data_IF_965498247041
#
_entry.id   IF_965498247041
#
_cell.length_a   1.000
_cell.length_b   1.000
_cell.length_c   1.000
_cell.angle_alpha   90.00
_cell.angle_beta   90.00
_cell.angle_gamma   90.00
#
_symmetry.space_group_name_H-M   'P 1'
#
loop_
_entity.id
_entity.type
_entity.pdbx_description
1 polymer ?
#
# COMPACT_ATOMS: atom_id res chain seq x y z
N UNK A 1 -9.39 -6.56 5.67
CA UNK A 1 -8.04 -6.09 5.55
C UNK A 1 -7.30 -6.96 6.60
N UNK A 2 -7.74 -7.55 7.68
CA UNK A 2 -7.30 -8.71 8.25
C UNK A 2 -6.61 -9.92 7.90
N UNK A 3 -7.04 -10.27 7.28
CA UNK A 3 -6.69 -11.19 6.14
C UNK A 3 -5.39 -11.59 5.22
N UNK A 4 -5.83 -9.82 4.96
CA UNK A 4 -4.71 -10.00 3.86
C UNK A 4 -3.33 -9.62 4.45
N UNK A 5 -3.34 -8.87 5.98
CA UNK A 5 -2.46 -8.81 6.48
C UNK A 5 -1.74 -9.99 7.33
N UNK A 6 -2.07 -10.84 7.74
CA UNK A 6 -2.18 -12.39 8.42
C UNK A 6 -1.26 -13.41 6.83
N UNK A 7 -2.03 -12.74 5.49
CA UNK A 7 -1.14 -13.27 4.39
C UNK A 7 0.44 -12.57 3.98
N UNK A 8 -0.11 -11.19 4.17
CA UNK A 8 1.47 -11.03 4.27
C UNK A 8 2.57 -11.45 5.12
N UNK A 9 2.11 -11.67 6.89
CA UNK A 9 2.82 -12.09 7.14
C UNK A 9 3.40 -13.27 7.35
N UNK A 10 2.39 -14.41 7.25
CA UNK A 10 2.40 -15.50 6.68
C UNK A 10 3.29 -15.78 5.63
N UNK A 11 3.65 -14.83 5.07
CA UNK A 11 4.29 -15.16 3.35
C UNK A 11 5.99 -14.69 3.69
N UNK A 12 5.82 -13.69 4.91
CA UNK A 12 7.04 -13.06 5.15
C UNK A 12 8.00 -14.19 6.15
N UNK A 13 6.95 -14.79 7.24
CA UNK A 13 7.67 -15.86 8.02
C UNK A 13 8.16 -17.11 7.56
N UNK A 14 7.50 -17.43 6.20
CA UNK A 14 7.38 -18.93 5.83
C UNK A 14 9.01 -18.33 4.30
N UNK A 15 9.12 -17.33 4.12
CA UNK A 15 10.36 -16.68 3.65
C UNK A 15 10.09 -16.44 1.99
N UNK A 16 8.52 -16.55 1.66
CA UNK A 16 8.35 -16.56 0.41
C UNK A 16 8.26 -14.96 0.49
N UNK A 17 9.20 -14.21 0.07
CA UNK A 17 9.08 -12.72 0.33
C UNK A 17 8.41 -12.15 -1.16
N UNK A 18 8.54 -12.59 -2.40
CA UNK A 18 7.50 -11.83 -3.22
C UNK A 18 6.49 -12.43 -3.01
N UNK A 19 5.86 -13.14 -2.65
CA UNK A 19 4.58 -13.19 -2.26
C UNK A 19 3.98 -12.64 -0.84
N UNK A 20 4.97 -12.26 0.09
CA UNK A 20 4.99 -11.12 1.39
C UNK A 20 4.90 -10.04 0.55
N UNK A 21 5.62 -9.43 -0.52
CA UNK A 21 5.41 -8.24 -0.95
C UNK A 21 4.77 -7.57 -1.67
N UNK A 22 4.14 -8.62 -2.90
CA UNK A 22 2.73 -8.44 -3.45
C UNK A 22 1.81 -8.30 -2.44
N UNK A 23 1.49 -9.01 -1.59
CA UNK A 23 0.33 -9.25 -0.27
C UNK A 23 0.49 -7.79 0.27
N UNK A 24 1.78 -7.23 0.92
CA UNK A 24 2.19 -5.48 1.31
C UNK A 24 1.51 -4.90 0.01
N UNK A 25 2.09 -4.57 -0.75
CA UNK A 25 0.91 -4.18 -2.21
C UNK A 25 -0.53 -3.72 -1.84
N UNK A 26 -1.41 -5.13 -2.17
CA UNK A 26 -2.23 -5.10 -2.00
C UNK A 26 -2.91 -4.18 -0.52
N UNK A 27 -2.61 -4.73 0.78
CA UNK A 27 -2.68 -4.11 1.70
C UNK A 27 -3.22 -2.57 1.70
N UNK A 28 -2.37 -2.03 1.04
CA UNK A 28 -1.78 -0.73 1.06
C UNK A 28 -2.51 -0.41 0.34
N UNK A 29 -2.79 -0.85 -0.74
CA UNK A 29 -3.86 -0.74 -2.21
C UNK A 29 -5.05 -0.28 -1.11
N UNK A 30 -5.74 -1.26 -1.12
CA UNK A 30 -6.98 -1.00 0.20
C UNK A 30 -6.64 -0.12 1.53
N UNK A 31 -5.99 -0.37 1.95
CA UNK A 31 -5.73 1.21 2.55
C UNK A 31 -6.12 2.54 2.22
N UNK A 32 -5.33 2.64 1.39
CA UNK A 32 -5.76 3.97 0.44
C UNK A 32 -7.51 4.43 0.44
N UNK A 33 -7.62 2.66 -0.44
CA UNK A 33 -8.91 3.43 -0.50
C UNK A 33 -10.24 3.17 0.45
N UNK A 34 -9.89 2.81 1.19
CA UNK A 34 -10.39 3.00 2.31
C UNK A 34 -10.56 3.75 2.94
N UNK A 35 -9.36 4.63 2.91
CA UNK A 35 -9.30 6.23 3.45
C UNK A 35 -9.73 7.46 2.48
N UNK A 36 -10.32 7.32 1.12
CA UNK A 36 -10.87 7.71 0.27
C UNK A 36 -12.42 7.55 0.64
N UNK A 37 -12.63 6.60 0.88
CA UNK A 37 -14.23 5.88 0.81
C UNK A 37 -14.70 6.34 2.25
N UNK A 38 -14.13 6.36 3.26
CA UNK A 38 -14.40 6.93 4.72
C UNK A 38 -14.30 8.55 4.56
N UNK A 39 -14.02 9.27 3.73
CA UNK A 39 -14.09 10.83 3.71
C UNK A 39 -15.07 11.09 2.33
N UNK A 40 -15.87 9.85 2.05
CA UNK A 40 -16.83 10.41 1.25
C UNK A 40 -16.55 11.07 -0.23
N UNK A 41 -15.43 10.60 -0.49
CA UNK A 41 -14.31 11.19 -1.70
C UNK A 41 -13.84 10.56 -2.77
N UNK A 42 -14.78 9.08 -3.06
CA UNK A 42 -14.03 7.59 -3.48
C UNK A 42 -13.86 8.15 -4.99
N UNK A 43 -15.09 8.86 -5.42
CA UNK A 43 -14.88 9.26 -6.62
C UNK A 43 -13.67 9.99 -7.62
N UNK A 44 -13.00 10.36 -6.22
CA UNK A 44 -11.42 10.86 -6.90
C UNK A 44 -10.17 9.63 -7.71
N UNK A 45 -11.13 8.55 -6.86
CA UNK A 45 -10.10 7.36 -7.17
C UNK A 45 -10.45 6.55 -8.18
N UNK A 46 -11.51 6.59 -8.45
CA UNK A 46 -12.73 5.99 -9.56
C UNK A 46 -12.30 6.42 -11.16
N UNK A 47 -12.03 5.23 -11.92
CA UNK A 47 -12.60 6.04 -13.56
C UNK A 47 -13.86 6.04 -13.91
N UNK A 48 -14.03 6.61 -15.17
CA UNK A 48 -15.31 6.35 -15.60
C UNK A 48 -16.65 5.23 -15.57
N UNK A 49 -15.72 3.96 -15.40
CA UNK A 49 -16.85 2.97 -14.90
C UNK A 49 -17.08 2.47 -13.41
N UNK A 50 -16.48 3.64 -13.24
CA UNK A 50 -16.10 3.18 -11.21
C UNK A 50 -15.71 2.36 -11.00
N UNK A 51 -14.51 1.81 -11.52
CA UNK A 51 -13.45 1.06 -11.30
C UNK A 51 -12.37 2.16 -10.27
N UNK A 52 -12.25 0.97 -9.52
CA UNK A 52 -10.89 1.74 -8.79
C UNK A 52 -9.04 1.94 -9.97
N UNK A 53 -9.00 3.08 -9.47
CA UNK A 53 -7.65 2.94 -9.83
C UNK A 53 -6.50 2.10 -9.68
N UNK A 54 -5.29 1.75 -10.80
CA UNK A 54 -4.22 0.64 -9.97
C UNK A 54 -3.58 1.58 -9.14
N UNK A 55 -2.74 1.12 -8.27
CA UNK A 55 -1.76 1.70 -7.21
C UNK A 55 -1.25 3.11 -7.37
N UNK A 56 -0.23 2.94 -8.75
CA UNK A 56 0.32 4.34 -9.00
C UNK A 56 -0.07 5.48 -8.77
N UNK A 57 -1.85 5.04 -9.42
CA UNK A 57 -2.41 6.53 -9.76
C UNK A 57 -3.29 6.63 -7.88
N UNK A 58 -3.22 5.35 -7.47
CA UNK A 58 -3.95 5.44 -5.86
C UNK A 58 -3.07 6.80 -5.21
N UNK A 59 -1.65 5.98 -5.32
CA UNK A 59 -0.82 7.26 -4.65
C UNK A 59 -0.62 8.70 -4.95
N UNK A 60 -0.60 8.77 -6.28
CA UNK A 60 -0.75 10.14 -7.11
C UNK A 60 -1.70 10.90 -6.19
N UNK A 61 -3.48 10.40 -6.40
CA UNK A 61 -4.34 11.26 -5.64
C UNK A 61 -4.37 11.32 -4.34
N UNK A 62 -3.24 10.17 -3.45
CA UNK A 62 -3.79 10.21 -1.96
C UNK A 62 -2.78 11.45 -1.71
N UNK A 63 -1.45 11.88 -2.26
CA UNK A 63 -0.58 12.11 -2.09
C UNK A 63 -0.88 13.87 -2.35
N UNK A 64 -1.78 14.24 -3.29
CA UNK A 64 -2.50 15.30 -3.51
C UNK A 64 -3.87 15.56 -3.03
N UNK A 65 -4.50 14.89 -2.01
CA UNK A 65 -5.34 15.37 -1.67
C UNK A 65 -4.82 15.77 -0.38
N UNK A 66 -6.05 17.00 0.01
CA UNK A 66 -5.89 18.05 0.41
C UNK A 66 -6.82 18.51 2.10
N UNK A 67 -7.42 17.19 1.97
CA UNK A 67 -8.19 16.94 3.19
C UNK A 67 -7.80 16.23 4.23
N UNK A 68 -6.18 15.10 4.18
CA UNK A 68 -5.42 14.58 5.13
C UNK A 68 -4.06 15.48 5.23
N UNK A 69 -3.23 15.04 5.69
CA UNK A 69 -1.76 15.39 6.07
C UNK A 69 -1.14 13.97 5.74
N UNK A 70 -0.67 13.42 5.18
CA UNK A 70 0.29 12.42 5.72
C UNK A 70 1.73 13.00 5.96
N UNK A 71 2.03 12.04 7.12
CA UNK A 71 3.87 11.96 7.26
C UNK A 71 4.68 12.36 6.20
N UNK A 72 5.57 12.98 6.39
CA UNK A 72 6.76 13.19 5.52
C UNK A 72 7.31 12.01 4.84
N UNK A 73 7.57 10.90 5.44
CA UNK A 73 8.23 9.76 5.62
C UNK A 73 7.38 8.82 4.57
N UNK A 74 6.15 8.47 5.56
CA UNK A 74 5.02 8.30 4.18
C UNK A 74 5.00 8.65 2.64
N UNK A 75 4.95 10.31 2.80
CA UNK A 75 4.86 10.67 1.57
C UNK A 75 5.80 10.15 0.75
N UNK A 76 7.22 10.22 1.60
CA UNK A 76 8.64 9.51 0.63
C UNK A 76 8.37 7.97 0.31
N UNK A 77 8.32 7.34 1.15
CA UNK A 77 7.74 6.00 1.28
C UNK A 77 6.80 5.07 0.37
N UNK A 78 5.46 6.15 -0.09
CA UNK A 78 5.07 5.15 -1.15
C UNK A 78 4.84 4.62 -1.92
N UNK A 79 6.31 5.68 -2.70
CA UNK A 79 6.34 5.37 -4.43
C UNK A 79 7.89 3.78 -4.09
N UNK A 80 8.53 3.98 -2.74
CA UNK A 80 9.69 3.02 -2.65
C UNK A 80 8.60 1.39 -2.17
N UNK A 81 7.71 1.73 -1.61
CA UNK A 81 6.97 0.69 -1.47
C UNK A 81 5.81 -0.23 -2.68
N UNK A 82 5.50 0.67 -3.79
CA UNK A 82 4.64 0.43 -4.71
C UNK A 82 5.78 -0.66 -5.43
N UNK A 83 6.97 0.39 -5.66
CA UNK A 83 8.23 -0.23 -6.28
C UNK A 83 8.95 -1.75 -5.99
N UNK A 84 8.45 -2.15 -5.23
CA UNK A 84 8.90 -3.60 -4.11
C UNK A 84 7.67 -4.45 -4.67
N UNK A 85 6.63 -3.98 -4.50
CA UNK A 85 5.44 -4.88 -4.91
C UNK A 85 5.26 -5.31 -6.19
N UNK A 86 5.56 -3.89 -7.18
CA UNK A 86 5.50 -4.49 -8.42
C UNK A 86 6.91 -5.14 -8.97
N UNK A 87 8.07 -4.90 -8.62
CA UNK A 87 8.94 -5.85 -9.01
C UNK A 87 8.97 -7.45 -8.87
N UNK A 88 8.88 -7.44 -7.65
CA UNK A 88 7.81 -8.67 -7.12
C UNK A 88 6.70 -9.79 -8.10
N UNK A 89 5.90 -8.82 -8.48
CA UNK A 89 4.66 -9.31 -8.86
C UNK A 89 4.71 -10.02 -10.58
N UNK A 90 5.67 -8.64 -11.08
CA UNK A 90 6.10 -8.60 -12.90
C UNK A 90 7.41 -9.01 -13.11
N UNK A 91 8.63 -8.56 -12.39
CA UNK A 91 9.95 -8.95 -12.98
C UNK A 91 10.54 -10.03 -12.93
N UNK A 92 10.49 -10.90 -13.93
CA UNK A 92 11.08 -11.79 -14.21
C UNK A 92 12.52 -12.40 -13.39
N UNK A 93 13.49 -11.20 -13.50
CA UNK A 93 14.99 -10.92 -13.18
C UNK A 93 14.77 -10.65 -11.71
N UNK A 94 14.05 -10.16 -11.03
CA UNK A 94 13.68 -9.79 -9.58
C UNK A 94 13.01 -10.94 -8.84
N UNK A 95 13.89 -11.11 -7.21
CA UNK A 95 13.37 -12.17 -6.69
C UNK A 95 13.12 -10.99 -5.27
N UNK A 96 13.21 -11.03 -4.05
CA UNK A 96 12.69 -10.41 -3.23
C UNK A 96 13.69 -10.87 -2.70
N UNK A 97 14.39 -10.22 -1.42
CA UNK A 97 15.27 -10.94 -0.41
C UNK A 97 14.43 -10.27 0.84
N UNK A 98 14.46 -11.27 2.11
CA UNK A 98 14.12 -10.40 3.45
C UNK A 98 14.95 -9.14 3.75
N UNK A 99 16.22 -8.21 3.03
CA UNK A 99 16.43 -7.58 3.58
C UNK A 99 16.33 -6.31 2.82
N UNK A 100 15.05 -6.68 1.60
CA UNK A 100 14.56 -5.84 0.70
C UNK A 100 13.45 -5.39 1.68
N UNK A 101 12.81 -6.42 2.32
CA UNK A 101 11.17 -6.21 2.86
C UNK A 101 11.84 -5.16 4.55
N UNK A 102 12.78 -6.32 4.55
CA UNK A 102 13.01 -5.36 6.06
C UNK A 102 13.31 -3.86 6.12
N UNK A 103 14.16 -3.32 4.90
CA UNK A 103 14.55 -2.13 4.90
C UNK A 103 12.93 -1.57 4.74
N UNK A 104 11.85 -1.91 4.64
CA UNK A 104 10.46 -0.44 4.07
C UNK A 104 10.02 -1.57 5.59
N UNK A 105 10.11 -2.67 6.04
CA UNK A 105 8.81 -2.59 7.30
C UNK A 105 8.53 -1.15 7.99
N UNK A 106 9.30 -0.78 8.47
CA UNK A 106 9.36 0.66 9.46
C UNK A 106 8.20 1.46 8.69
N UNK A 107 8.44 2.22 7.03
CA UNK A 107 8.11 3.23 6.72
C UNK A 107 6.36 2.20 6.13
N UNK A 108 6.45 1.38 5.79
CA UNK A 108 4.81 -0.04 5.51
C UNK A 108 4.12 0.47 6.58
N UNK A 109 4.40 0.53 7.90
CA UNK A 109 3.29 0.32 9.00
C UNK A 109 3.26 1.58 9.16
N UNK A 110 3.95 1.99 9.08
CA UNK A 110 3.53 3.65 9.29
C UNK A 110 2.69 3.96 8.23
N UNK A 111 3.02 3.66 7.08
CA UNK A 111 1.70 4.41 5.35
C UNK A 111 0.44 3.19 6.11
N UNK A 112 0.44 2.30 6.42
CA UNK A 112 -0.70 1.86 7.13
C UNK A 112 -1.73 2.13 8.21
N UNK A 113 -0.86 2.30 9.06
CA UNK A 113 -1.36 3.46 10.33
C UNK A 113 -2.18 4.61 9.57
N UNK A 114 -1.23 5.46 8.99
CA UNK A 114 -1.83 6.81 8.07
C UNK A 114 -3.08 6.61 7.94
N UNK A 115 -3.27 5.73 6.87
CA UNK A 115 -4.56 5.82 6.02
C UNK A 115 -5.79 5.39 6.70
N UNK A 116 -4.99 4.38 8.09
CA UNK A 116 -6.41 3.86 8.47
C UNK A 116 -6.99 4.46 9.87
N UNK A 117 -5.96 5.32 10.47
CA UNK A 117 -6.49 6.86 10.99
C UNK A 117 -6.93 7.43 10.19
N UNK A 118 -6.80 7.95 9.01
CA UNK A 118 -7.63 8.94 8.07
C UNK A 118 -9.27 7.94 7.87
N UNK A 119 -9.30 6.34 7.43
CA UNK A 119 -10.21 5.40 7.14
C UNK A 119 -11.09 5.80 8.71
N UNK A 120 -11.03 5.91 9.65
CA UNK A 120 -11.48 5.74 10.93
C UNK A 120 -11.28 4.31 11.55
N UNK A 121 -10.55 3.33 11.00
CA UNK A 121 -10.69 1.98 11.37
C UNK A 121 -9.14 1.86 12.58
N UNK A 122 -8.79 2.92 13.02
CA UNK A 122 -7.47 3.13 14.43
C UNK A 122 -7.91 3.94 15.27
#
# INVERSE_FOLDING_TARGET
MISVGRQANGSYDAGYYDGASVMMRRLLETSIIEAFEAKGIDKKVKDEEEQFFQMTQLIEKALAESSWNLPRNVKKGLRELRDLGHRSAHNRYYLAKKADLDKHLGVYRESIEAFLHIADLL
#
